data_IF_664642756926
#
_entry.id   IF_664642756926
#
_cell.length_a   1.000
_cell.length_b   1.000
_cell.length_c   1.000
_cell.angle_alpha   90.00
_cell.angle_beta   90.00
_cell.angle_gamma   90.00
#
_symmetry.space_group_name_H-M   'P 1'
#
loop_
_entity.id
_entity.type
_entity.pdbx_description
1 polymer ?
#
# COMPACT_ATOMS: atom_id res chain seq x y z
N UNK A 1 25.13 -12.81 -0.90
CA UNK A 1 25.12 -11.48 0.07
C UNK A 1 24.74 -11.04 1.26
N UNK A 2 25.44 -11.03 2.29
CA UNK A 2 25.32 -10.71 3.82
C UNK A 2 25.47 -9.19 3.74
N UNK A 3 23.82 -8.68 3.96
CA UNK A 3 23.77 -7.14 4.17
C UNK A 3 24.56 -7.05 5.36
N UNK A 4 25.44 -5.77 5.42
CA UNK A 4 25.75 -5.16 6.71
C UNK A 4 24.62 -5.47 7.91
N UNK A 5 24.83 -5.58 9.29
CA UNK A 5 23.92 -5.32 10.27
C UNK A 5 23.63 -4.22 10.25
N UNK A 6 24.48 -3.48 9.71
CA UNK A 6 24.26 -1.83 10.10
C UNK A 6 22.95 -1.35 9.29
N UNK A 7 23.09 -2.04 7.97
CA UNK A 7 21.84 -1.91 6.40
C UNK A 7 20.69 -2.74 6.88
N UNK A 8 20.95 -3.56 7.57
CA UNK A 8 19.41 -4.03 8.21
C UNK A 8 18.67 -3.93 9.40
N UNK A 9 19.34 -3.12 10.17
CA UNK A 9 19.12 -2.10 11.30
C UNK A 9 18.42 -1.19 11.06
N UNK A 10 18.81 -0.05 10.00
CA UNK A 10 19.01 1.06 9.79
C UNK A 10 17.40 0.70 9.02
N UNK A 11 17.03 0.12 7.80
CA UNK A 11 16.16 -0.48 7.18
C UNK A 11 14.94 -1.02 8.00
N UNK A 12 15.00 -1.58 8.80
CA UNK A 12 14.26 -1.97 9.80
C UNK A 12 13.86 -0.88 11.03
N UNK A 13 14.51 -0.06 11.29
CA UNK A 13 14.17 1.42 11.63
C UNK A 13 13.22 2.24 10.58
N UNK A 14 13.46 2.09 9.81
CA UNK A 14 12.47 2.97 9.10
C UNK A 14 11.62 2.69 8.75
N UNK A 15 11.18 1.27 8.42
CA UNK A 15 10.00 0.53 7.90
C UNK A 15 9.19 0.26 9.32
N UNK A 16 10.14 0.18 10.21
CA UNK A 16 8.95 0.14 12.16
C UNK A 16 9.03 1.62 12.05
N UNK A 17 9.36 2.85 11.93
CA UNK A 17 8.73 4.01 11.75
C UNK A 17 8.06 4.57 10.88
N UNK A 18 7.95 4.11 10.21
CA UNK A 18 6.49 4.42 9.05
C UNK A 18 5.54 3.25 9.37
N UNK A 19 5.93 2.39 9.95
CA UNK A 19 4.52 1.34 10.16
C UNK A 19 4.10 2.16 11.27
N UNK A 20 4.73 3.42 12.37
CA UNK A 20 3.91 3.48 13.59
C UNK A 20 3.81 4.82 13.48
N UNK A 21 3.99 5.36 12.57
CA UNK A 21 3.57 6.59 11.80
C UNK A 21 2.13 6.65 11.18
N UNK A 22 1.93 5.77 10.36
CA UNK A 22 0.60 5.38 9.77
C UNK A 22 -0.61 4.73 11.00
N UNK A 23 -0.56 4.11 11.81
CA UNK A 23 -0.93 3.47 12.88
C UNK A 23 -1.36 4.69 13.70
N UNK A 24 -0.17 5.17 14.21
CA UNK A 24 -1.00 6.74 14.65
C UNK A 24 -1.73 7.83 13.98
N UNK A 25 -1.22 8.11 12.53
CA UNK A 25 -2.26 8.80 12.19
C UNK A 25 -3.45 8.28 11.66
N UNK A 26 -3.45 7.10 11.60
CA UNK A 26 -4.95 6.17 11.82
C UNK A 26 -6.12 6.36 12.92
N UNK A 27 -5.29 6.80 14.00
CA UNK A 27 -5.70 6.38 15.25
C UNK A 27 -5.67 8.05 15.27
N UNK A 28 -5.45 9.06 15.08
CA UNK A 28 -5.85 10.44 15.29
C UNK A 28 -7.32 10.78 14.30
N UNK A 29 -7.41 10.27 12.87
CA UNK A 29 -8.40 10.01 12.09
C UNK A 29 -9.47 9.69 12.84
N UNK A 30 -9.57 8.18 13.79
CA UNK A 30 -10.51 7.57 14.44
C UNK A 30 -10.97 8.72 15.22
N UNK A 31 -10.20 8.96 16.04
CA UNK A 31 -10.79 10.37 16.89
C UNK A 31 -11.26 11.36 16.81
N UNK A 32 -10.85 12.23 15.30
CA UNK A 32 -11.60 12.91 14.65
C UNK A 32 -12.52 12.96 14.22
N UNK A 33 -13.05 11.11 13.22
CA UNK A 33 -14.51 10.76 13.20
C UNK A 33 -15.45 10.26 14.61
N UNK A 34 -15.12 10.13 15.60
CA UNK A 34 -15.79 10.37 16.45
C UNK A 34 -16.24 11.42 17.04
N UNK A 35 -15.27 12.45 17.20
CA UNK A 35 -15.39 14.00 17.20
C UNK A 35 -16.63 14.42 16.71
N UNK A 36 -16.44 14.36 14.91
CA UNK A 36 -17.22 15.22 13.80
C UNK A 36 -18.87 14.12 13.95
N UNK A 37 -18.43 12.65 13.47
CA UNK A 37 -19.60 12.08 12.68
C UNK A 37 -20.73 11.85 14.17
N UNK A 38 -22.09 12.14 13.91
CA UNK A 38 -22.86 11.66 14.54
C UNK A 38 -22.88 10.39 15.12
N UNK A 39 -23.14 9.75 16.82
CA UNK A 39 -22.77 8.43 16.93
C UNK A 39 -24.23 7.73 16.52
N UNK A 40 -25.30 7.91 15.79
CA UNK A 40 -25.91 6.34 15.04
C UNK A 40 -25.29 6.65 13.03
N UNK A 41 -24.22 7.84 13.20
CA UNK A 41 -23.98 7.23 11.69
C UNK A 41 -22.76 6.52 11.54
N UNK A 42 -21.74 6.76 12.65
CA UNK A 42 -20.14 6.06 12.78
C UNK A 42 -20.14 4.88 12.59
N UNK A 43 -21.02 3.89 12.74
CA UNK A 43 -21.19 2.95 12.76
C UNK A 43 -21.21 2.51 11.00
N UNK A 44 -22.01 2.77 10.28
CA UNK A 44 -22.28 2.64 9.18
C UNK A 44 -20.80 3.20 8.20
N UNK A 45 -20.24 4.67 8.60
CA UNK A 45 -19.30 4.82 8.08
C UNK A 45 -17.59 4.23 8.48
N UNK A 46 -17.95 3.55 9.26
CA UNK A 46 -16.72 2.56 9.71
C UNK A 46 -16.52 1.43 8.98
N UNK A 47 -18.09 1.00 8.82
CA UNK A 47 -17.64 -0.29 7.55
C UNK A 47 -17.69 -0.12 6.06
N UNK A 48 -18.03 0.98 5.49
CA UNK A 48 -17.65 1.67 4.59
C UNK A 48 -15.84 1.75 4.50
N UNK A 49 -15.49 2.02 4.90
CA UNK A 49 -14.21 2.30 5.32
C UNK A 49 -13.18 1.59 5.33
N UNK A 50 -13.87 0.11 5.70
CA UNK A 50 -13.69 -1.27 6.26
C UNK A 50 -12.98 -2.26 5.10
N UNK A 51 -14.16 -1.87 3.97
CA UNK A 51 -14.22 -2.74 3.50
C UNK A 51 -13.05 -2.72 2.15
N UNK A 52 -12.99 -1.26 1.50
CA UNK A 52 -11.58 -1.32 0.69
C UNK A 52 -10.48 -1.43 1.45
N UNK A 53 -10.42 -1.07 2.55
CA UNK A 53 -8.85 -1.60 3.58
C UNK A 53 -9.00 -2.85 3.12
N UNK A 54 -9.60 -3.57 3.94
CA UNK A 54 -9.84 -5.36 3.80
C UNK A 54 -9.24 -5.44 2.59
N UNK A 55 -9.79 -5.15 1.51
CA UNK A 55 -9.38 -5.76 0.03
C UNK A 55 -8.07 -4.91 -0.47
N UNK A 56 -7.69 -3.89 0.33
CA UNK A 56 -6.40 -3.43 0.05
C UNK A 56 -5.25 -4.55 0.98
N UNK A 57 -5.68 -4.56 2.16
CA UNK A 57 -5.05 -5.66 2.92
C UNK A 57 -4.93 -7.38 2.28
N UNK A 58 -5.91 -7.80 1.90
CA UNK A 58 -5.76 -9.36 1.29
C UNK A 58 -4.98 -8.76 -0.14
N UNK A 59 -5.18 -7.57 -0.85
CA UNK A 59 -4.60 -8.26 -2.22
C UNK A 59 -3.00 -7.34 -1.93
N UNK A 60 -2.57 -6.77 -1.37
CA UNK A 60 -1.48 -5.49 -1.32
C UNK A 60 -0.05 -5.77 -0.18
N UNK A 61 -0.99 -6.21 1.18
CA UNK A 61 0.28 -6.90 1.86
C UNK A 61 1.00 -7.72 1.92
N UNK A 62 0.78 -8.94 1.56
CA UNK A 62 1.62 -10.08 1.01
C UNK A 62 1.29 -10.57 -0.33
N UNK A 63 0.09 -10.62 -0.60
CA UNK A 63 0.67 -11.09 -2.69
C UNK A 63 1.63 -10.50 -3.47
N UNK A 64 0.48 -9.30 -3.24
CA UNK A 64 1.28 -8.27 -4.21
C UNK A 64 2.70 -8.26 -4.12
N UNK A 65 3.73 -8.26 -2.82
CA UNK A 65 4.78 -8.19 -2.75
C UNK A 65 5.55 -9.30 -2.55
N UNK A 66 5.07 -10.23 -2.17
CA UNK A 66 5.50 -11.76 -2.89
C UNK A 66 5.63 -11.95 -4.20
N UNK A 67 4.81 -11.46 -5.14
CA UNK A 67 4.73 -11.52 -6.95
C UNK A 67 6.09 -10.41 -7.24
N UNK A 68 5.68 -8.91 -6.64
CA UNK A 68 6.85 -8.00 -7.59
C UNK A 68 7.79 -8.38 -7.09
N UNK A 69 8.29 -8.44 -5.80
CA UNK A 69 9.86 -7.95 -5.24
C UNK A 69 10.74 -9.05 -6.02
N UNK A 70 10.33 -10.34 -6.42
CA UNK A 70 11.49 -11.15 -7.00
C UNK A 70 11.18 -10.79 -8.84
N UNK A 71 10.54 -10.00 -9.31
CA UNK A 71 10.44 -10.23 -10.73
C UNK A 71 10.96 -8.80 -10.87
N UNK A 72 10.68 -7.72 -10.08
CA UNK A 72 11.86 -6.12 -10.30
C UNK A 72 12.80 -6.45 -9.70
N UNK A 73 13.54 -7.32 -8.89
CA UNK A 73 14.72 -7.42 -8.40
C UNK A 73 15.66 -8.49 -9.49
N UNK A 74 14.95 -9.33 -10.06
CA UNK A 74 15.71 -10.11 -11.38
C UNK A 74 15.86 -8.79 -12.85
N UNK A 75 14.67 -7.74 -12.68
CA UNK A 75 14.47 -7.03 -14.03
C UNK A 75 15.89 -6.52 -13.39
N UNK A 76 15.78 -5.63 -12.42
CA UNK A 76 16.62 -4.50 -11.80
C UNK A 76 18.34 -5.34 -12.33
N UNK A 77 18.46 -6.41 -12.07
CA UNK A 77 19.97 -7.42 -12.30
C UNK A 77 19.84 -7.60 -13.60
N UNK A 78 19.18 -7.99 -14.12
CA UNK A 78 19.94 -8.75 -15.35
C UNK A 78 19.32 -7.80 -16.63
N UNK A 79 18.48 -6.83 -16.66
CA UNK A 79 17.66 -5.90 -17.95
C UNK A 79 18.46 -4.64 -18.05
N UNK A 80 18.55 -3.96 -18.97
CA UNK A 80 18.85 -2.75 -19.18
C UNK A 80 17.92 -1.96 -17.93
N UNK A 81 18.35 -0.36 -18.07
CA UNK A 81 17.41 0.52 -17.13
C UNK A 81 16.52 1.13 -17.62
N UNK A 82 16.81 0.83 -19.50
CA UNK A 82 15.45 1.24 -20.05
C UNK A 82 14.14 0.18 -19.62
N UNK A 83 14.73 -0.82 -20.44
CA UNK A 83 13.85 -2.01 -19.74
C UNK A 83 12.73 -2.08 -18.36
N UNK A 84 14.06 -2.12 -17.54
CA UNK A 84 13.07 -1.86 -16.24
C UNK A 84 12.37 -0.81 -15.90
N UNK A 85 12.66 0.17 -16.68
CA UNK A 85 11.59 1.70 -16.04
C UNK A 85 10.51 1.15 -16.84
N UNK A 86 10.81 0.77 -18.21
CA UNK A 86 9.23 0.40 -19.24
C UNK A 86 8.35 -0.61 -18.47
N UNK A 87 8.82 -1.65 -17.47
CA UNK A 87 8.22 -2.71 -17.07
C UNK A 87 7.74 -1.80 -15.82
N UNK A 88 8.51 -1.17 -14.90
CA UNK A 88 7.77 -0.42 -13.86
C UNK A 88 6.39 0.21 -14.20
N UNK A 89 6.96 0.77 -14.95
CA UNK A 89 5.80 2.24 -15.98
C UNK A 89 4.47 1.13 -16.79
N UNK A 90 4.77 0.08 -17.12
CA UNK A 90 3.90 -0.40 -17.22
C UNK A 90 3.24 -1.15 -16.50
N UNK A 91 3.48 -1.53 -15.44
CA UNK A 91 3.15 -2.18 -13.74
C UNK A 91 2.29 -1.43 -13.41
N UNK A 92 2.86 -0.57 -12.88
CA UNK A 92 2.11 1.07 -12.43
C UNK A 92 0.96 1.39 -13.03
N UNK A 93 1.22 1.59 -14.85
CA UNK A 93 0.09 2.00 -15.04
C UNK A 93 -1.42 0.89 -15.23
N UNK A 94 -0.82 -0.10 -15.82
CA UNK A 94 -2.05 -1.00 -15.57
C UNK A 94 -3.13 -1.03 -14.24
N UNK A 95 -1.73 -0.96 -12.88
CA UNK A 95 -2.78 -0.90 -11.62
C UNK A 95 -3.28 0.57 -11.52
N UNK A 96 -2.97 1.60 -12.72
CA UNK A 96 -3.52 2.87 -12.39
C UNK A 96 -5.15 2.50 -12.98
N UNK A 97 -4.73 2.22 -14.49
CA UNK A 97 -6.10 1.90 -15.16
C UNK A 97 -7.04 0.81 -14.01
N UNK A 98 -6.68 0.13 -13.44
CA UNK A 98 -7.54 -0.51 -12.88
C UNK A 98 -8.17 -0.08 -11.96
N UNK A 99 -7.54 0.74 -10.96
CA UNK A 99 -7.98 2.06 -10.33
C UNK A 99 -9.04 3.20 -10.75
N UNK A 100 -8.71 3.29 -12.03
CA UNK A 100 -9.81 4.05 -12.50
C UNK A 100 -10.82 3.69 -12.86
N UNK A 101 -11.11 1.91 -13.46
CA UNK A 101 -12.25 1.80 -13.73
C UNK A 101 -12.85 1.19 -12.18
N UNK A 102 -12.23 0.79 -11.38
CA UNK A 102 -13.15 0.64 -10.17
C UNK A 102 -13.67 1.71 -9.54
N UNK A 103 -12.59 2.62 -9.68
CA UNK A 103 -13.21 4.09 -9.54
C UNK A 103 -14.61 4.64 -9.98
N UNK A 104 -14.57 4.63 -11.39
CA UNK A 104 -15.67 5.34 -12.10
C UNK A 104 -17.08 3.79 -11.94
N UNK A 105 -16.62 2.62 -11.71
CA UNK A 105 -17.25 1.75 -11.76
C UNK A 105 -18.09 1.77 -10.07
N UNK A 106 -17.59 2.79 -9.21
CA UNK A 106 -17.98 2.96 -8.07
C UNK A 106 -18.93 4.13 -7.65
N UNK A 107 -18.72 5.13 -8.52
CA UNK A 107 -19.15 6.32 -8.64
C UNK A 107 -20.33 5.95 -9.38
N UNK A 108 -20.62 5.73 -10.41
CA UNK A 108 -21.41 5.00 -11.18
C UNK A 108 -22.60 4.50 -10.70
#
# INVERSE_FOLDING_TARGET
MGASRQQLSRFTAVFAGGTLFSRVSGLVRDVVWFATIPTASIGPFIVAFKFPNMLRDLIGEGASNAAFVPVFSESLEKDSSEAYRELVAGAMGAMLILLALLTLAGVI
#
